data_IF_372561420436
#
_entry.id   IF_372561420436
#
_cell.length_a   1.000
_cell.length_b   1.000
_cell.length_c   1.000
_cell.angle_alpha   90.00
_cell.angle_beta   90.00
_cell.angle_gamma   90.00
#
_symmetry.space_group_name_H-M   'P 1'
#
loop_
_entity.id
_entity.type
_entity.pdbx_description
1 polymer ?
#
# COMPACT_ATOMS: atom_id res chain seq x y z
N UNK A 1 -12.72 12.92 22.99
CA UNK A 1 -13.46 11.68 24.10
C UNK A 1 -13.91 10.93 23.35
N UNK A 2 -14.24 10.54 22.15
CA UNK A 2 -14.97 9.24 21.35
C UNK A 2 -14.11 8.16 20.48
N UNK A 3 -12.73 8.14 21.05
CA UNK A 3 -12.12 6.70 20.41
C UNK A 3 -11.46 5.95 21.74
N UNK A 4 -11.80 6.47 22.89
CA UNK A 4 -11.37 5.32 24.08
C UNK A 4 -11.73 4.49 24.86
N UNK A 5 -13.64 4.80 23.89
CA UNK A 5 -14.50 3.40 24.69
C UNK A 5 -14.22 2.13 23.72
N UNK A 6 -13.36 1.71 22.77
CA UNK A 6 -13.39 0.77 22.05
C UNK A 6 -11.94 0.07 22.16
N UNK A 7 -11.10 0.39 23.47
CA UNK A 7 -9.69 0.02 23.27
C UNK A 7 -9.97 -0.95 24.95
N UNK A 8 -10.74 -1.23 25.52
CA UNK A 8 -11.00 -2.05 26.74
C UNK A 8 -11.19 -3.50 27.05
N UNK A 9 -11.06 -3.76 25.52
CA UNK A 9 -11.16 -5.40 25.17
C UNK A 9 -10.40 -5.75 24.60
N UNK A 10 -9.02 -5.29 24.50
CA UNK A 10 -7.73 -6.25 24.26
C UNK A 10 -7.68 -7.54 24.58
N UNK A 11 -8.15 -9.12 23.79
CA UNK A 11 -7.55 -9.80 23.92
C UNK A 11 -6.26 -9.91 24.21
N UNK A 12 -5.76 -11.51 25.06
CA UNK A 12 -4.79 -11.09 24.92
C UNK A 12 -4.17 -11.64 24.13
N UNK A 13 -2.12 -11.26 23.60
CA UNK A 13 -1.98 -11.07 22.16
C UNK A 13 -1.59 -13.05 22.01
N UNK A 14 -2.09 -13.22 20.75
CA UNK A 14 -1.88 -14.42 19.98
C UNK A 14 -0.62 -15.43 20.68
N UNK A 15 -0.61 -16.42 21.27
CA UNK A 15 0.56 -17.45 21.45
C UNK A 15 1.04 -17.85 20.30
N UNK A 16 1.86 -17.27 19.88
CA UNK A 16 2.85 -17.52 18.67
C UNK A 16 3.61 -19.02 18.91
N UNK A 17 3.09 -19.63 17.88
CA UNK A 17 2.97 -21.08 17.68
C UNK A 17 4.21 -20.90 16.97
N UNK A 18 5.25 -21.55 17.55
CA UNK A 18 7.14 -21.47 17.12
C UNK A 18 6.91 -22.82 16.18
N UNK A 19 6.62 -22.46 14.78
CA UNK A 19 6.70 -23.39 13.69
C UNK A 19 7.97 -22.76 13.18
N UNK A 20 9.07 -24.05 13.26
CA UNK A 20 10.18 -23.97 12.13
C UNK A 20 10.94 -22.61 11.67
N UNK A 21 11.64 -22.03 12.62
CA UNK A 21 12.30 -20.46 12.17
C UNK A 21 13.98 -20.78 10.65
N UNK A 22 13.12 -20.48 9.87
CA UNK A 22 14.74 -19.94 9.18
C UNK A 22 15.28 -19.01 10.16
N UNK A 23 17.00 -19.85 10.03
CA UNK A 23 17.98 -18.93 11.12
C UNK A 23 18.46 -17.59 10.90
N UNK A 24 17.16 -16.89 11.50
CA UNK A 24 17.53 -15.21 11.67
C UNK A 24 19.02 -15.51 11.98
N UNK A 25 20.20 -15.04 11.69
CA UNK A 25 21.32 -14.39 12.16
C UNK A 25 20.91 -13.17 12.61
N UNK A 26 21.13 -13.41 13.89
CA UNK A 26 20.95 -12.08 14.91
C UNK A 26 21.86 -10.99 14.83
N UNK A 27 21.52 -9.96 14.59
CA UNK A 27 22.97 -9.26 14.26
C UNK A 27 23.44 -8.98 15.60
N UNK A 28 25.13 -9.07 15.80
CA UNK A 28 25.90 -8.86 16.74
C UNK A 28 25.48 -8.14 17.70
N UNK A 29 25.21 -8.05 18.79
CA UNK A 29 25.10 -7.33 20.06
C UNK A 29 25.38 -6.21 19.63
N UNK A 30 26.80 -5.51 19.63
CA UNK A 30 27.48 -4.20 19.46
C UNK A 30 27.14 -3.72 18.46
N UNK A 31 27.21 -4.31 17.44
CA UNK A 31 26.61 -3.47 16.08
C UNK A 31 24.89 -3.02 16.65
N UNK A 32 24.20 -3.55 17.08
CA UNK A 32 22.54 -3.42 17.38
C UNK A 32 23.08 -1.99 18.45
N UNK A 33 23.65 -2.22 19.69
CA UNK A 33 24.29 -1.27 20.53
C UNK A 33 24.67 -0.21 20.01
N UNK A 34 25.47 0.26 18.69
CA UNK A 34 25.71 1.23 17.69
C UNK A 34 25.10 1.83 17.65
N UNK A 35 24.25 1.04 16.72
CA UNK A 35 22.69 1.38 15.54
C UNK A 35 21.76 2.59 17.29
N UNK A 36 21.58 1.85 18.04
CA UNK A 36 20.67 2.40 19.06
C UNK A 36 21.39 3.85 19.96
N UNK A 37 22.31 3.88 19.71
CA UNK A 37 23.50 5.01 20.19
C UNK A 37 22.89 6.39 19.12
N UNK A 38 23.32 5.97 18.50
CA UNK A 38 23.16 6.62 17.21
C UNK A 38 21.23 7.00 16.95
N UNK A 39 20.55 6.15 17.13
CA UNK A 39 19.17 6.62 17.27
C UNK A 39 18.88 7.47 18.56
N UNK A 40 19.56 7.20 19.14
CA UNK A 40 19.39 8.08 20.84
C UNK A 40 19.94 9.69 20.23
N UNK A 41 21.20 9.81 20.18
CA UNK A 41 21.65 10.90 19.34
C UNK A 41 21.04 11.54 18.14
N UNK A 42 20.57 11.57 17.48
CA UNK A 42 19.29 11.59 16.33
C UNK A 42 17.96 12.17 16.84
N UNK A 43 17.58 11.89 18.10
CA UNK A 43 16.40 11.96 18.80
C UNK A 43 16.91 13.70 19.25
N UNK A 44 17.62 13.46 19.84
CA UNK A 44 18.51 14.82 20.74
C UNK A 44 18.44 15.70 19.75
N UNK A 45 19.12 15.30 18.77
CA UNK A 45 19.01 16.41 17.79
C UNK A 45 18.27 17.11 16.59
N UNK A 46 17.51 16.09 16.68
CA UNK A 46 16.10 16.24 15.38
C UNK A 46 16.75 15.66 14.42
N UNK A 47 17.86 14.81 13.82
CA UNK A 47 18.42 14.92 12.63
C UNK A 47 18.94 13.48 12.23
N UNK A 48 17.50 13.28 11.74
CA UNK A 48 16.74 11.50 11.04
C UNK A 48 17.10 11.90 9.53
N UNK A 49 17.37 12.96 8.86
CA UNK A 49 17.26 12.87 7.07
C UNK A 49 18.49 11.61 6.86
N UNK A 50 19.63 11.59 7.81
CA UNK A 50 20.82 10.48 7.52
C UNK A 50 19.57 8.62 7.13
N UNK A 51 18.84 8.69 8.05
CA UNK A 51 17.92 7.31 7.86
C UNK A 51 16.67 7.53 6.92
N UNK A 52 16.60 8.39 6.98
CA UNK A 52 15.50 8.54 5.79
C UNK A 52 15.46 8.32 4.38
N UNK A 53 15.44 7.45 3.19
CA UNK A 53 15.49 7.02 2.38
C UNK A 53 13.80 7.39 1.73
N UNK A 54 13.45 8.34 0.65
CA UNK A 54 12.60 8.34 -0.74
C UNK A 54 12.75 7.30 -1.63
N UNK A 55 11.83 6.92 -1.26
CA UNK A 55 11.69 5.96 -2.64
C UNK A 55 10.18 5.42 -3.25
N UNK A 56 10.47 6.30 -4.28
CA UNK A 56 8.74 6.87 -4.72
C UNK A 56 8.13 7.82 -4.26
N UNK A 57 6.98 7.18 -3.76
CA UNK A 57 5.97 7.90 -2.98
C UNK A 57 6.07 7.27 -1.74
N UNK A 58 6.78 7.13 -1.08
CA UNK A 58 7.19 6.16 -0.24
C UNK A 58 8.17 6.97 1.25
N UNK A 59 8.10 6.86 2.05
CA UNK A 59 9.51 7.85 3.03
C UNK A 59 9.87 6.01 3.85
N UNK A 60 10.67 5.84 3.68
CA UNK A 60 11.73 4.75 4.88
C UNK A 60 12.65 5.22 5.87
N UNK A 61 12.11 5.05 6.81
CA UNK A 61 12.93 4.84 8.07
C UNK A 61 13.61 4.07 8.53
N UNK A 62 15.05 3.91 8.46
CA UNK A 62 15.82 3.29 8.83
C UNK A 62 15.43 2.76 10.62
N UNK A 63 15.49 2.20 11.50
CA UNK A 63 15.34 1.98 12.55
C UNK A 63 16.28 1.58 13.44
N UNK A 64 16.43 0.44 13.31
CA UNK A 64 17.49 -0.32 14.31
C UNK A 64 17.54 -1.58 13.30
N UNK A 65 19.41 -2.18 12.83
CA UNK A 65 19.81 -2.88 12.63
C UNK A 65 18.99 -2.95 11.35
N UNK A 66 18.21 -3.75 10.64
CA UNK A 66 17.83 -3.98 9.28
C UNK A 66 16.11 -3.62 9.18
N UNK A 67 15.40 -3.26 10.52
CA UNK A 67 14.59 -3.15 10.88
C UNK A 67 14.24 -1.54 10.02
N UNK A 68 12.63 -1.74 9.30
CA UNK A 68 12.66 -0.26 8.96
C UNK A 68 11.22 0.12 9.53
N UNK A 69 10.83 1.68 9.24
CA UNK A 69 9.38 2.04 8.85
C UNK A 69 9.33 2.09 7.43
N UNK A 70 7.83 2.22 6.86
CA UNK A 70 7.92 2.16 5.67
C UNK A 70 6.43 3.11 5.62
N UNK A 71 6.71 4.50 5.10
CA UNK A 71 5.49 5.33 5.27
C UNK A 71 4.70 5.57 3.92
N UNK A 72 3.66 5.11 4.22
CA UNK A 72 2.48 5.87 2.71
C UNK A 72 1.45 6.93 3.25
N UNK A 73 1.11 7.43 2.31
CA UNK A 73 0.07 8.08 2.39
C UNK A 73 -0.55 8.59 0.61
N UNK A 74 -1.82 8.97 1.27
CA UNK A 74 -3.06 9.15 0.05
C UNK A 74 -4.01 10.20 0.82
N UNK A 75 -4.48 10.94 -0.62
CA UNK A 75 -5.63 11.55 -0.12
C UNK A 75 -7.13 11.33 -1.30
N UNK A 76 -7.98 11.57 -1.40
CA UNK A 76 -9.68 11.49 -1.87
C UNK A 76 -10.15 12.40 -1.15
N UNK A 77 -10.59 13.14 -2.55
CA UNK A 77 -10.85 14.92 -2.26
C UNK A 77 -12.73 14.81 -3.11
N UNK A 78 -13.26 15.77 -2.54
CA UNK A 78 -14.33 15.82 -4.30
C UNK A 78 -15.13 14.75 -4.39
N UNK A 79 -14.88 13.38 -3.70
CA UNK A 79 -15.97 12.49 -4.08
C UNK A 79 -16.36 11.53 -2.55
N UNK A 80 -17.91 11.58 -2.68
CA UNK A 80 -18.53 11.35 -1.53
C UNK A 80 -20.12 11.79 -1.94
N UNK A 81 -20.55 11.97 -0.67
CA UNK A 81 -22.40 12.18 -0.50
C UNK A 81 -22.72 14.09 -0.35
N UNK A 82 -21.11 14.46 -0.09
CA UNK A 82 -21.61 16.19 0.10
C UNK A 82 -21.95 16.89 -0.84
N UNK A 83 -23.02 17.76 -0.50
CA UNK A 83 -23.88 18.44 -2.06
C UNK A 83 -22.54 19.11 -2.99
N UNK A 84 -21.54 19.21 -2.68
CA UNK A 84 -20.16 19.89 -3.74
C UNK A 84 -19.46 18.90 -4.19
N UNK A 85 -19.40 17.91 -3.75
CA UNK A 85 -18.76 16.81 -4.32
C UNK A 85 -18.65 16.70 -5.71
N UNK A 86 -17.35 16.62 -6.38
CA UNK A 86 -17.97 16.68 -7.84
C UNK A 86 -18.34 15.09 -8.71
N UNK A 87 -17.60 14.10 -7.30
CA UNK A 87 -17.67 12.44 -7.99
C UNK A 87 -19.04 11.65 -6.88
N UNK A 88 -20.12 11.73 -7.20
CA UNK A 88 -21.06 11.81 -6.05
C UNK A 88 -21.29 9.77 -6.17
N UNK A 89 -20.94 9.60 -4.93
CA UNK A 89 -19.98 8.20 -4.58
C UNK A 89 -20.53 7.68 -3.22
N UNK A 90 -21.14 6.82 -2.63
CA UNK A 90 -20.86 6.43 -1.41
C UNK A 90 -19.71 6.50 -0.41
N UNK A 91 -20.39 6.45 0.77
CA UNK A 91 -18.77 7.30 2.03
C UNK A 91 -18.22 6.17 1.72
N UNK A 92 -19.31 4.52 1.75
CA UNK A 92 -18.23 3.27 1.88
C UNK A 92 -17.51 3.13 0.68
N UNK A 93 -17.78 3.25 -0.63
CA UNK A 93 -16.59 2.91 -1.61
C UNK A 93 -15.76 4.28 -1.64
N UNK A 94 -15.73 5.52 -1.22
CA UNK A 94 -14.74 6.55 -1.19
C UNK A 94 -14.10 6.10 0.09
N UNK A 95 -14.79 5.28 0.99
CA UNK A 95 -13.73 4.92 2.56
C UNK A 95 -12.85 3.81 2.10
N UNK A 96 -13.45 2.78 1.06
CA UNK A 96 -12.49 1.86 0.99
C UNK A 96 -11.19 2.40 -0.37
N UNK A 97 -11.36 3.24 -1.52
CA UNK A 97 -11.06 3.54 -2.19
C UNK A 97 -9.40 4.42 -1.51
N UNK A 98 -9.94 5.36 -0.58
CA UNK A 98 -8.97 5.66 0.33
C UNK A 98 -7.99 5.38 0.97
N UNK A 99 -8.22 4.02 1.85
CA UNK A 99 -7.27 3.28 2.38
C UNK A 99 -6.75 2.52 1.52
N UNK A 100 -7.17 1.85 0.69
CA UNK A 100 -6.85 0.61 -0.50
C UNK A 100 -5.08 1.28 -0.94
N UNK A 101 -4.80 2.57 -1.40
CA UNK A 101 -3.80 3.16 -1.71
C UNK A 101 -2.83 2.91 -1.24
N UNK A 102 -2.75 3.68 0.19
CA UNK A 102 -1.64 3.78 0.98
C UNK A 102 -1.39 2.31 1.29
N UNK A 103 -2.44 1.44 1.63
CA UNK A 103 -2.16 0.34 2.48
C UNK A 103 -1.31 -0.60 1.70
N UNK A 104 -2.05 -0.78 -0.15
CA UNK A 104 -1.01 -1.94 -0.97
C UNK A 104 0.18 -1.33 -1.44
N UNK A 105 0.41 -0.01 -1.26
CA UNK A 105 1.56 0.97 -1.23
C UNK A 105 2.65 0.15 -0.28
N UNK A 106 2.45 -0.07 0.78
CA UNK A 106 2.59 -0.57 1.94
C UNK A 106 3.14 -2.04 2.05
N UNK A 107 1.98 -2.63 1.50
CA UNK A 107 2.20 -3.98 1.66
C UNK A 107 2.93 -4.32 0.65
N UNK A 108 2.84 -3.76 -0.84
CA UNK A 108 3.95 -4.21 -2.17
C UNK A 108 5.22 -4.18 -1.88
N UNK A 109 5.43 -3.11 -0.62
CA UNK A 109 7.03 -3.13 -0.05
C UNK A 109 7.59 -4.68 0.47
N UNK A 110 6.64 -5.48 1.10
CA UNK A 110 6.91 -7.20 1.71
C UNK A 110 6.55 -6.02 3.22
N UNK A 111 6.08 -4.95 3.67
CA UNK A 111 6.07 -4.25 4.90
C UNK A 111 4.51 -5.22 5.82
N UNK A 112 4.39 -5.28 6.77
CA UNK A 112 3.42 -5.74 7.31
C UNK A 112 3.07 -3.87 8.13
N UNK A 113 1.88 -3.97 7.93
CA UNK A 113 0.90 -2.68 8.53
C UNK A 113 0.68 -2.42 9.92
N UNK A 114 1.39 -1.51 10.73
CA UNK A 114 0.90 -1.50 12.15
C UNK A 114 -0.08 -0.14 12.58
N UNK A 115 0.17 0.71 11.64
CA UNK A 115 -0.56 2.14 12.27
C UNK A 115 -1.52 2.57 10.64
N UNK A 116 -2.45 2.82 10.75
CA UNK A 116 -3.71 3.39 10.11
C UNK A 116 -3.93 4.33 10.55
N UNK A 117 -4.10 6.05 10.08
CA UNK A 117 -4.47 6.96 10.35
C UNK A 117 -5.32 7.65 9.18
N UNK A 118 -6.55 8.22 9.51
CA UNK A 118 -7.87 8.89 9.20
C UNK A 118 -7.51 10.10 9.19
N UNK A 119 -7.77 11.15 8.46
CA UNK A 119 -7.94 12.11 8.40
C UNK A 119 -9.26 12.60 7.87
N UNK A 120 -10.23 12.65 8.04
CA UNK A 120 -11.40 13.21 7.56
C UNK A 120 -11.88 14.79 7.92
N UNK A 121 -12.05 15.24 7.08
CA UNK A 121 -12.22 16.35 6.85
C UNK A 121 -13.78 16.41 6.19
N UNK A 122 -14.80 15.79 6.90
CA UNK A 122 -16.00 15.99 7.63
C UNK A 122 -16.32 15.78 8.80
N UNK A 123 -17.62 15.68 9.36
CA UNK A 123 -18.01 15.66 10.49
C UNK A 123 -18.14 14.41 10.89
N UNK A 124 -17.91 14.05 12.51
CA UNK A 124 -18.38 12.83 12.65
C UNK A 124 -19.53 12.06 12.19
N UNK A 125 -20.82 12.67 12.48
CA UNK A 125 -22.21 12.19 12.64
C UNK A 125 -22.87 13.04 11.01
N UNK A 126 -23.35 12.15 10.25
CA UNK A 126 -23.28 10.60 10.10
C UNK A 126 -22.30 10.24 9.23
N UNK A 127 -21.43 11.52 8.49
CA UNK A 127 -20.15 11.00 7.49
C UNK A 127 -18.79 9.89 7.83
N UNK A 128 -18.42 10.97 8.52
CA UNK A 128 -16.98 10.15 9.69
C UNK A 128 -17.53 9.14 9.70
N UNK A 129 -18.56 8.56 11.06
CA UNK A 129 -19.10 7.21 11.22
C UNK A 129 -19.27 6.09 9.91
N UNK A 130 -19.25 6.50 8.95
CA UNK A 130 -19.84 5.13 7.80
C UNK A 130 -18.17 5.44 7.32
N UNK A 131 -17.68 6.20 7.08
CA UNK A 131 -16.22 6.70 6.65
C UNK A 131 -15.52 5.14 7.42
N UNK A 132 -15.18 5.33 8.35
CA UNK A 132 -14.47 4.80 9.77
C UNK A 132 -14.80 3.05 9.80
N UNK A 133 -16.48 3.16 9.77
CA UNK A 133 -17.11 1.78 10.00
C UNK A 133 -16.69 1.03 8.45
N UNK A 134 -16.90 1.60 7.52
CA UNK A 134 -16.65 0.86 6.33
C UNK A 134 -14.83 0.58 5.74
N UNK A 135 -14.25 1.57 6.50
CA UNK A 135 -12.47 1.36 6.66
C UNK A 135 -12.57 -0.38 7.67
N UNK A 136 -12.92 0.05 8.56
CA UNK A 136 -12.40 -1.46 9.56
C UNK A 136 -13.27 -2.85 8.79
N UNK A 137 -14.10 -2.66 7.95
CA UNK A 137 -14.51 -3.74 7.77
C UNK A 137 -13.86 -4.39 6.13
N UNK A 138 -13.34 -3.34 5.74
CA UNK A 138 -12.30 -4.13 4.30
C UNK A 138 -11.12 -4.31 4.94
N UNK A 139 -10.66 -3.79 6.58
CA UNK A 139 -9.53 -4.38 7.12
C UNK A 139 -9.73 -5.52 7.48
N UNK A 140 -11.47 -6.07 8.60
CA UNK A 140 -11.26 -7.52 8.67
C UNK A 140 -11.72 -8.21 7.45
N UNK A 141 -12.39 -7.77 6.24
CA UNK A 141 -11.94 -8.64 4.93
C UNK A 141 -10.78 -9.39 4.63
N UNK A 142 -10.01 -8.26 4.73
CA UNK A 142 -8.37 -8.58 4.27
C UNK A 142 -7.80 -9.44 5.76
N UNK A 143 -8.17 -9.71 6.54
CA UNK A 143 -7.49 -10.09 7.87
C UNK A 143 -6.77 -9.07 8.03
N UNK A 144 -6.38 -7.67 7.72
CA UNK A 144 -5.56 -6.94 8.81
C UNK A 144 -6.02 -6.32 10.42
N UNK A 145 -7.70 -6.29 10.45
CA UNK A 145 -8.18 -5.35 11.49
C UNK A 145 -7.59 -5.49 12.68
N UNK A 146 -6.97 -6.63 13.04
CA UNK A 146 -6.64 -7.07 14.54
C UNK A 146 -5.45 -6.84 14.37
N UNK A 147 -4.32 -6.69 14.15
CA UNK A 147 -2.92 -6.46 13.30
C UNK A 147 -2.48 -5.08 13.38
N UNK A 148 -3.49 -3.95 13.20
CA UNK A 148 -3.21 -2.73 12.80
C UNK A 148 -3.83 -1.97 13.94
N UNK A 149 -3.26 -0.62 14.97
CA UNK A 149 -3.81 0.31 15.34
C UNK A 149 -4.46 1.33 14.71
N UNK A 150 -5.54 1.67 14.62
CA UNK A 150 -6.87 2.42 14.07
C UNK A 150 -6.92 3.88 14.86
N UNK A 151 -6.63 4.69 13.98
CA UNK A 151 -6.40 6.12 14.88
C UNK A 151 -7.21 7.52 13.52
N UNK A 152 -7.22 8.19 14.14
CA UNK A 152 -7.82 9.58 13.11
C UNK A 152 -8.43 10.44 13.96
N UNK A 153 -8.87 11.64 13.06
CA UNK A 153 -9.38 12.51 13.11
C UNK A 153 -10.79 13.17 12.48
N UNK A 154 -11.62 14.04 12.71
CA UNK A 154 -12.72 14.26 12.02
C UNK A 154 -12.98 15.99 12.06
N UNK A 155 -13.05 16.84 11.33
CA UNK A 155 -13.39 17.71 11.30
C UNK A 155 -15.01 18.24 12.10
N UNK A 156 -15.26 18.93 12.98
CA UNK A 156 -16.56 19.07 13.75
C UNK A 156 -16.48 20.21 13.53
N UNK A 157 -15.90 21.17 13.63
CA UNK A 157 -16.06 22.96 13.79
C UNK A 157 -16.23 23.48 12.66
N UNK A 158 -16.03 22.93 11.42
CA UNK A 158 -16.81 23.73 10.25
C UNK A 158 -17.29 22.73 9.64
N UNK A 159 -18.27 23.32 9.13
CA UNK A 159 -19.05 23.02 7.87
C UNK A 159 -18.57 22.11 6.44
N UNK A 160 -18.43 21.65 6.66
CA UNK A 160 -17.66 21.18 5.42
C UNK A 160 -19.04 20.71 3.98
N UNK A 161 -18.27 21.06 2.73
CA UNK A 161 -18.87 21.22 1.44
C UNK A 161 -19.07 19.68 0.55
N UNK A 162 -17.53 19.67 0.76
CA UNK A 162 -16.86 18.50 0.13
C UNK A 162 -16.34 16.90 1.23
N UNK A 163 -16.38 15.94 0.66
CA UNK A 163 -15.83 15.17 0.87
C UNK A 163 -13.99 15.25 0.91
N UNK A 164 -13.17 14.93 2.29
CA UNK A 164 -11.95 14.59 1.92
C UNK A 164 -11.56 13.86 2.85
N UNK A 165 -11.15 13.25 2.65
CA UNK A 165 -10.35 12.22 3.57
C UNK A 165 -8.84 12.11 3.54
N UNK A 166 -7.85 12.17 4.07
CA UNK A 166 -6.65 11.63 3.83
C UNK A 166 -6.31 10.32 5.04
N UNK A 167 -5.51 9.00 4.35
CA UNK A 167 -5.33 7.99 5.17
C UNK A 167 -3.81 7.84 4.74
N UNK A 168 -3.02 8.01 5.61
CA UNK A 168 -1.60 7.72 6.23
C UNK A 168 -1.68 5.96 6.52
N UNK A 169 -0.73 5.14 5.80
CA UNK A 169 -0.52 3.46 6.27
C UNK A 169 0.79 3.50 7.04
N UNK A 170 1.21 3.34 7.96
CA UNK A 170 2.82 2.94 8.66
C UNK A 170 2.89 1.67 8.88
N UNK A 171 3.71 0.69 8.25
CA UNK A 171 4.45 -0.14 8.70
C UNK A 171 6.18 -0.91 8.80
N UNK A 172 5.89 -2.04 9.22
CA UNK A 172 7.05 -2.28 9.65
C UNK A 172 7.80 -3.28 8.53
N UNK A 173 9.20 -3.30 8.39
CA UNK A 173 9.78 -4.43 7.17
C UNK A 173 10.96 -4.75 7.78
N UNK A 174 11.54 -5.79 7.81
CA UNK A 174 13.09 -6.06 7.42
C UNK A 174 13.62 -6.28 6.21
N UNK A 175 14.90 -5.58 6.29
CA UNK A 175 15.45 -5.89 5.66
C UNK A 175 15.60 -6.89 4.12
N UNK A 176 15.71 -8.10 5.07
CA UNK A 176 15.41 -9.50 4.12
C UNK A 176 14.07 -9.56 3.69
N UNK A 177 12.68 -9.25 4.15
CA UNK A 177 11.50 -8.90 3.66
C UNK A 177 11.32 -8.37 2.81
N UNK A 178 12.28 -6.76 2.78
CA UNK A 178 12.11 -5.14 1.74
C UNK A 178 12.21 -5.79 0.42
N UNK A 179 10.61 -5.49 -0.06
CA UNK A 179 10.92 -5.64 -1.97
C UNK A 179 11.04 -3.97 -2.82
N UNK A 180 12.10 -3.75 -1.98
CA UNK A 180 12.38 -2.22 -3.53
C UNK A 180 13.24 -2.21 -3.54
N UNK A 181 13.13 -2.56 -5.14
CA UNK A 181 14.49 -2.43 -6.13
C UNK A 181 14.86 -3.53 -6.32
N UNK A 182 14.61 -4.50 -6.27
CA UNK A 182 14.42 -5.96 -6.27
C UNK A 182 13.89 -6.29 -7.81
N UNK A 183 13.84 -5.44 -9.03
CA UNK A 183 13.49 -6.25 -10.07
C UNK A 183 14.38 -6.25 -10.80
N UNK A 184 14.57 -6.84 -12.13
CA UNK A 184 16.42 -7.31 -12.69
C UNK A 184 15.99 -7.30 -14.10
N UNK A 185 17.08 -6.66 -14.84
CA UNK A 185 16.96 -6.62 -16.06
C UNK A 185 17.23 -8.01 -17.05
N UNK A 186 16.03 -7.85 -17.96
CA UNK A 186 15.15 -9.16 -18.43
C UNK A 186 14.20 -9.41 -17.78
N UNK A 187 13.46 -9.18 -16.38
CA UNK A 187 12.32 -9.39 -15.81
C UNK A 187 11.25 -8.86 -16.69
N UNK A 188 10.09 -9.63 -17.00
CA UNK A 188 8.62 -9.57 -17.64
C UNK A 188 8.21 -8.84 -16.72
N UNK A 189 7.41 -8.00 -17.17
CA UNK A 189 6.67 -6.77 -16.47
C UNK A 189 5.03 -7.34 -16.47
N UNK A 190 4.38 -7.41 -15.18
CA UNK A 190 3.08 -7.95 -15.92
C UNK A 190 2.31 -6.93 -15.42
N UNK A 191 0.91 -6.53 -16.24
CA UNK A 191 -0.34 -5.90 -15.23
C UNK A 191 -0.99 -6.52 -14.71
N UNK A 192 -1.39 -6.93 -13.19
CA UNK A 192 -2.37 -7.81 -12.36
C UNK A 192 -3.28 -6.88 -12.27
N UNK A 193 -4.86 -7.04 -12.78
CA UNK A 193 -5.75 -6.22 -12.31
C UNK A 193 -6.08 -5.48 -13.99
N UNK A 194 -7.38 -4.84 -14.58
CA UNK A 194 -7.08 -3.90 -15.33
C UNK A 194 -7.80 -2.50 -14.59
N UNK A 195 -6.33 -1.39 -15.05
CA UNK A 195 -6.92 -0.06 -15.05
C UNK A 195 -7.76 0.09 -15.18
N UNK A 196 -8.58 0.59 -14.02
CA UNK A 196 -9.79 1.94 -14.46
C UNK A 196 -10.07 3.11 -13.54
N UNK A 197 -10.82 3.91 -14.52
CA UNK A 197 -10.57 5.14 -13.34
C UNK A 197 -12.17 5.44 -13.24
N UNK A 198 -12.18 5.92 -11.88
CA UNK A 198 -13.84 6.52 -11.57
C UNK A 198 -14.03 7.72 -12.35
N UNK A 199 -12.95 8.59 -12.60
CA UNK A 199 -13.11 9.98 -13.40
C UNK A 199 -13.80 9.42 -15.00
N UNK A 200 -13.24 8.42 -15.46
CA UNK A 200 -14.11 8.35 -16.86
C UNK A 200 -14.77 7.54 -17.01
N UNK A 201 -15.31 6.21 -16.10
CA UNK A 201 -16.44 5.34 -15.81
C UNK A 201 -16.31 4.80 -14.53
N UNK A 202 -17.41 4.90 -14.11
CA UNK A 202 -18.19 3.97 -12.81
C UNK A 202 -17.46 2.66 -12.87
N UNK A 203 -16.87 2.54 -11.96
CA UNK A 203 -16.44 0.97 -11.60
C UNK A 203 -16.51 0.88 -10.26
N UNK A 204 -16.77 -0.35 -10.04
CA UNK A 204 -17.20 -0.71 -8.26
C UNK A 204 -16.31 -1.37 -7.95
N UNK A 205 -15.48 -1.47 -6.73
CA UNK A 205 -14.25 -2.07 -5.76
C UNK A 205 -14.62 -3.53 -5.79
N UNK A 206 -16.05 -3.90 -5.93
CA UNK A 206 -15.99 -5.25 -5.79
C UNK A 206 -16.29 -6.01 -7.45
N UNK A 207 -15.70 -5.36 -8.57
CA UNK A 207 -15.25 -5.72 -9.69
C UNK A 207 -14.20 -6.93 -9.47
N UNK A 208 -14.63 -7.71 -10.29
CA UNK A 208 -13.40 -9.06 -10.33
C UNK A 208 -12.36 -8.71 -10.59
N UNK A 209 -12.65 -8.03 -11.90
CA UNK A 209 -11.02 -7.44 -12.98
C UNK A 209 -9.93 -6.51 -12.14
N UNK A 210 -10.51 -5.63 -10.91
CA UNK A 210 -9.97 -4.96 -10.50
C UNK A 210 -8.98 -5.70 -9.21
N UNK A 211 -7.96 -5.54 -8.75
CA UNK A 211 -7.10 -5.15 -8.14
C UNK A 211 -7.46 -5.50 -6.82
N UNK A 212 -7.09 -5.82 -5.54
CA UNK A 212 -7.69 -5.71 -4.42
C UNK A 212 -6.59 -6.02 -2.86
N UNK A 213 -6.73 -5.32 -2.20
CA UNK A 213 -5.64 -5.56 -1.19
C UNK A 213 -5.63 -7.03 -1.24
N UNK A 214 -6.01 -8.08 -0.67
CA UNK A 214 -5.64 -9.42 -1.15
C UNK A 214 -5.36 -9.69 -2.28
N UNK A 215 -5.51 -8.95 -3.36
CA UNK A 215 -4.52 -9.39 -4.52
C UNK A 215 -3.09 -8.93 -4.40
N UNK A 216 -2.27 -8.33 -3.90
CA UNK A 216 -0.99 -7.79 -3.29
C UNK A 216 -0.50 -9.08 -2.32
N UNK A 217 -1.41 -9.03 -0.86
CA UNK A 217 -0.68 -9.96 -0.08
C UNK A 217 -0.47 -11.37 -0.60
N UNK A 218 -1.23 -11.85 -1.93
CA UNK A 218 -1.24 -12.77 -2.67
C UNK A 218 0.24 -12.74 -3.32
N UNK A 219 0.18 -12.31 -4.05
CA UNK A 219 1.33 -11.80 -4.65
C UNK A 219 2.66 -11.22 -3.83
N UNK A 220 2.47 -10.90 -2.51
CA UNK A 220 3.67 -10.95 -1.07
C UNK A 220 4.00 -12.41 -0.72
N UNK A 221 3.36 -13.64 -1.30
CA UNK A 221 3.29 -15.00 -0.78
C UNK A 221 4.00 -15.98 -1.81
N UNK A 222 4.69 -15.27 -3.11
CA UNK A 222 4.78 -15.84 -4.39
C UNK A 222 6.47 -15.34 -4.08
N UNK A 223 7.01 -16.55 -4.54
CA UNK A 223 8.36 -16.13 -4.40
C UNK A 223 9.41 -16.04 -5.37
N UNK A 224 8.40 -16.24 -6.49
CA UNK A 224 9.37 -15.88 -7.75
C UNK A 224 8.83 -14.34 -8.37
N UNK A 225 7.98 -13.61 -7.27
CA UNK A 225 7.50 -12.01 -7.54
C UNK A 225 8.93 -11.43 -7.29
N UNK A 226 9.96 -10.24 -8.05
CA UNK A 226 11.12 -9.42 -7.61
C UNK A 226 10.31 -8.59 -6.99
N UNK A 227 9.38 -7.83 -7.42
CA UNK A 227 8.93 -6.45 -7.03
C UNK A 227 7.46 -6.22 -7.14
N UNK A 228 6.68 -5.74 -6.37
CA UNK A 228 5.41 -5.18 -6.90
C UNK A 228 4.85 -3.88 -6.73
N UNK A 229 4.43 -2.95 -7.56
CA UNK A 229 3.88 -1.43 -7.47
C UNK A 229 2.51 -1.47 -7.99
N UNK A 230 1.59 -0.59 -7.17
CA UNK A 230 0.18 -0.29 -7.18
C UNK A 230 0.68 0.63 -8.45
N UNK A 231 -0.81 0.58 -9.38
CA UNK A 231 -0.36 1.74 -10.95
C UNK A 231 -1.44 2.72 -10.21
N UNK A 232 -0.86 4.26 -10.24
CA UNK A 232 -1.61 5.23 -9.69
C UNK A 232 -2.39 6.00 -10.98
N UNK A 233 -2.25 7.15 -10.93
CA UNK A 233 -2.92 7.72 -12.09
C UNK A 233 -2.06 8.69 -13.11
N UNK A 234 -0.93 7.92 -13.25
CA UNK A 234 -0.27 8.01 -14.23
C UNK A 234 -0.33 6.60 -15.20
N UNK A 235 -0.78 5.59 -15.58
CA UNK A 235 -1.19 4.50 -15.45
C UNK A 235 -0.21 3.53 -15.42
N UNK A 236 -0.47 2.54 -16.14
CA UNK A 236 1.39 1.36 -15.85
C UNK A 236 2.20 1.54 -16.96
N UNK A 237 1.86 2.20 -18.10
CA UNK A 237 3.57 2.79 -18.40
C UNK A 237 4.20 3.65 -17.87
N UNK A 238 4.02 4.95 -17.03
CA UNK A 238 5.17 5.23 -16.27
C UNK A 238 5.20 4.62 -14.84
N UNK A 239 4.21 3.40 -14.30
CA UNK A 239 4.66 2.63 -13.46
C UNK A 239 5.86 2.01 -13.52
N UNK A 240 6.28 1.53 -14.88
CA UNK A 240 6.92 0.36 -15.37
C UNK A 240 8.26 1.65 -15.37
N UNK A 241 7.90 2.43 -15.71
CA UNK A 241 9.13 3.51 -15.92
C UNK A 241 10.09 3.29 -15.08
N UNK A 242 8.98 3.63 -13.92
CA UNK A 242 9.97 3.80 -12.58
C UNK A 242 10.18 2.50 -11.75
N UNK A 243 9.72 1.14 -12.04
CA UNK A 243 10.14 0.33 -11.82
C UNK A 243 11.44 -0.04 -12.06
N UNK A 244 11.94 0.37 -13.20
CA UNK A 244 12.69 0.49 -14.68
C UNK A 244 14.15 0.78 -13.58
N UNK A 245 13.81 2.59 -13.29
CA UNK A 245 14.71 3.47 -13.57
C UNK A 245 14.96 3.28 -12.07
N UNK A 246 14.41 2.79 -10.76
CA UNK A 246 14.74 2.57 -10.17
C UNK A 246 15.98 1.33 -9.31
N UNK A 247 16.30 0.94 -10.36
CA UNK A 247 17.69 0.12 -10.80
C UNK A 247 18.39 0.35 -11.75
N UNK A 248 18.37 1.05 -12.30
CA UNK A 248 18.99 1.89 -13.25
C UNK A 248 18.90 1.38 -14.72
N UNK A 249 17.85 0.79 -14.90
CA UNK A 249 17.45 0.14 -16.05
C UNK A 249 16.43 0.84 -17.02
N UNK A 250 15.86 0.75 -17.99
CA UNK A 250 14.41 1.08 -18.83
C UNK A 250 13.44 0.13 -19.03
N UNK A 251 11.95 0.18 -19.02
CA UNK A 251 11.05 -0.41 -19.94
C UNK A 251 10.88 -0.08 -20.85
N UNK A 252 10.86 -1.74 -21.68
CA UNK A 252 10.33 -1.63 -23.18
C UNK A 252 8.86 -2.09 -23.17
N UNK A 253 7.83 -1.20 -23.47
CA UNK A 253 6.67 -1.66 -23.58
C UNK A 253 6.57 -2.64 -24.61
N UNK A 254 5.63 -3.78 -24.67
CA UNK A 254 5.55 -4.84 -25.58
C UNK A 254 4.57 -3.74 -26.77
N UNK A 255 5.03 -4.24 -27.99
CA UNK A 255 4.51 -3.37 -30.01
C UNK A 255 2.80 -3.23 -29.54
N UNK A 256 2.09 -4.19 -29.02
CA UNK A 256 0.80 -4.20 -29.00
C UNK A 256 0.35 -5.19 -27.65
N UNK A 257 0.63 -3.46 -26.60
CA UNK A 257 -0.15 -4.22 -25.07
C UNK A 257 -1.50 -4.10 -25.48
N UNK A 258 -1.67 -5.29 -24.17
CA UNK A 258 -3.47 -5.85 -24.34
C UNK A 258 -4.01 -5.02 -23.91
N UNK A 259 -4.09 -4.14 -22.82
CA UNK A 259 -4.53 -3.03 -22.32
C UNK A 259 -4.18 -1.67 -22.83
N UNK A 260 -4.86 -0.93 -22.45
CA UNK A 260 -3.95 0.86 -22.33
C UNK A 260 -3.09 1.04 -21.45
N UNK A 261 -2.09 1.08 -21.29
CA UNK A 261 -0.79 1.83 -20.42
C UNK A 261 -0.92 3.13 -20.05
N UNK A 262 -1.69 3.76 -20.58
CA UNK A 262 -1.88 5.49 -20.16
C UNK A 262 -2.96 5.56 -19.13
N UNK A 263 -3.83 4.43 -19.42
CA UNK A 263 -5.34 4.46 -18.38
C UNK A 263 -4.69 4.86 -16.85
N UNK A 264 -5.24 5.55 -15.82
CA UNK A 264 -5.22 5.92 -14.88
C UNK A 264 -5.89 4.53 -14.21
N UNK A 265 -5.29 4.03 -13.18
CA UNK A 265 -5.54 3.01 -12.00
C UNK A 265 -6.19 3.51 -10.58
N UNK A 266 -6.39 4.80 -11.00
CA UNK A 266 -7.75 5.64 -10.00
C UNK A 266 -7.20 5.14 -8.14
N UNK A 267 -8.03 4.25 -7.58
CA UNK A 267 -7.68 3.60 -6.39
C UNK A 267 -6.84 2.38 -6.75
N UNK A 268 -5.60 2.35 -7.21
CA UNK A 268 -4.95 1.27 -7.46
C UNK A 268 -5.97 -0.26 -8.20
N UNK A 269 -6.74 0.29 -8.92
CA UNK A 269 -7.00 -0.73 -9.63
C UNK A 269 -6.95 -2.19 -10.31
N UNK A 270 -5.34 -1.74 -10.09
CA UNK A 270 -3.75 -2.50 -11.06
C UNK A 270 -2.61 -2.48 -10.26
N UNK A 271 -1.78 -3.28 -10.46
CA UNK A 271 -0.96 -4.11 -9.72
C UNK A 271 0.04 -3.94 -10.94
N UNK A 272 1.29 -3.68 -11.19
CA UNK A 272 2.67 -3.80 -11.32
C UNK A 272 3.03 -5.37 -11.12
N UNK A 273 3.46 -6.15 -11.44
CA UNK A 273 4.78 -6.97 -10.71
C UNK A 273 6.06 -7.25 -12.04
N UNK A 274 7.47 -7.48 -11.10
CA UNK A 274 8.60 -7.65 -12.20
C UNK A 274 8.38 -9.25 -11.73
N UNK A 275 8.85 -10.18 -12.51
CA UNK A 275 9.38 -11.47 -12.36
C UNK A 275 10.01 -12.27 -13.58
N UNK A 276 10.76 -13.06 -13.19
CA UNK A 276 11.44 -14.05 -13.99
C UNK A 276 10.33 -14.27 -15.28
N UNK A 277 10.58 -14.06 -17.04
CA UNK A 277 9.88 -14.28 -17.75
C UNK A 277 9.13 -15.59 -18.15
N UNK A 278 9.64 -16.68 -17.54
CA UNK A 278 9.45 -17.97 -17.70
C UNK A 278 8.22 -18.21 -16.60
N UNK A 279 8.31 -17.73 -15.68
CA UNK A 279 7.17 -17.62 -14.38
C UNK A 279 5.76 -17.11 -14.89
N UNK A 280 5.72 -16.62 -16.05
CA UNK A 280 4.55 -15.46 -16.44
C UNK A 280 3.13 -16.44 -16.30
N UNK A 281 3.18 -17.77 -16.40
CA UNK A 281 2.16 -18.62 -16.75
C UNK A 281 1.94 -18.90 -15.39
N UNK A 282 2.92 -19.31 -14.43
CA UNK A 282 2.43 -19.70 -13.11
C UNK A 282 1.52 -18.70 -12.51
N UNK A 283 1.93 -17.18 -12.97
CA UNK A 283 1.47 -16.12 -12.38
C UNK A 283 -0.77 -16.10 -13.02
N UNK A 284 -0.48 -16.34 -14.34
CA UNK A 284 -1.94 -16.44 -14.34
C UNK A 284 -2.47 -17.19 -13.64
N UNK A 285 -1.68 -18.61 -13.23
CA UNK A 285 -2.71 -19.91 -12.32
C UNK A 285 -2.96 -19.27 -11.20
N UNK A 286 -2.05 -18.61 -10.50
CA UNK A 286 -1.82 -18.45 -9.18
C UNK A 286 -2.80 -17.30 -8.52
N UNK A 287 -3.72 -16.87 -9.30
CA UNK A 287 -4.43 -14.96 -9.26
C UNK A 287 -5.76 -15.07 -10.01
N UNK A 288 -6.27 -14.80 -9.08
CA UNK A 288 -8.01 -14.50 -9.74
C UNK A 288 -8.76 -13.41 -10.23
N UNK A 289 -7.55 -12.51 -10.46
CA UNK A 289 -7.91 -11.61 -11.64
C UNK A 289 -6.73 -11.47 -12.99
N UNK A 290 -7.06 -10.59 -13.68
CA UNK A 290 -6.19 -10.80 -14.64
C UNK A 290 -5.14 -10.51 -14.58
N UNK A 291 -4.02 -10.93 -15.75
CA UNK A 291 -2.89 -10.71 -15.98
C UNK A 291 -2.64 -10.52 -17.22
N UNK A 292 -1.33 -9.37 -17.36
CA UNK A 292 -1.30 -8.87 -18.67
C UNK A 292 -0.06 -8.59 -18.84
N UNK A 293 1.17 -9.94 -19.61
CA UNK A 293 2.41 -9.24 -20.19
C UNK A 293 2.06 -7.52 -20.78
N UNK A 294 3.29 -6.46 -20.10
CA UNK A 294 2.96 -5.72 -20.79
C UNK A 294 4.08 -5.17 -21.24
N UNK A 295 5.28 -6.08 -20.99
CA UNK A 295 6.49 -5.58 -21.57
C UNK A 295 7.95 -5.98 -21.12
N UNK A 296 8.57 -5.26 -20.53
CA UNK A 296 10.22 -6.24 -20.11
C UNK A 296 11.27 -4.89 -19.61
N UNK A 297 11.74 -5.43 -19.01
CA UNK A 297 13.50 -4.54 -18.39
C UNK A 297 14.34 -4.38 -18.89
N UNK A 298 15.16 -3.61 -19.38
CA UNK A 298 16.45 -3.59 -20.70
C UNK A 298 17.25 -3.36 -19.67
#
# INVERSE_FOLDING_TARGET
MCYDNAIEQAAQPPKIDSKEGVPMTMPNQESLWTDYQELLEMTRQCGFSSRIRKYRDLSILRLLGDISLVVACDSNASNGEKPNDTHQNSYEETAVSALKVPLMEVLATGAAPIVIADNLCVEMEPSGRRIIAAMQEELRGCGLYDAVSFTGSTEDNMRTLQTGIGVTVIGLVSGASLRLGRTLRGDAVYCVGVPQSGVLERYSEHDPSVAKISTVTRLCALDYIHEILPVGSKGAAYEAGQLAECVGCTFAADAQPPIDLATSAGSCTAVLVSLPLQAGGRLAADMDVPCFLIGRIQ
#
